data_IF_740184993296
#
_entry.id   IF_740184993296
#
_cell.length_a   1.000
_cell.length_b   1.000
_cell.length_c   1.000
_cell.angle_alpha   90.00
_cell.angle_beta   90.00
_cell.angle_gamma   90.00
#
_symmetry.space_group_name_H-M   'P 1'
#
loop_
_entity.id
_entity.type
_entity.pdbx_description
1 polymer ?
#
# COMPACT_ATOMS: atom_id res chain seq x y z
N UNK A 1 1.17 4.23 -23.05
CA UNK A 1 2.55 4.18 -22.96
C UNK A 1 2.49 3.44 -21.70
N UNK A 2 2.48 1.95 -21.38
CA UNK A 2 2.33 1.17 -20.16
C UNK A 2 3.94 1.59 -19.52
N UNK A 3 3.18 2.44 -18.33
CA UNK A 3 4.64 2.52 -17.27
C UNK A 3 5.15 1.54 -16.70
N UNK A 4 4.88 -0.20 -17.06
CA UNK A 4 5.19 -1.24 -16.79
C UNK A 4 6.51 -1.63 -15.84
N UNK A 5 7.56 -0.67 -15.81
CA UNK A 5 8.98 -0.70 -15.47
C UNK A 5 9.62 0.39 -15.31
N UNK A 6 9.00 1.05 -14.49
CA UNK A 6 9.77 2.63 -13.70
C UNK A 6 10.40 1.79 -12.56
N UNK A 7 11.92 1.33 -12.50
CA UNK A 7 12.50 0.98 -11.91
C UNK A 7 12.84 1.83 -10.50
N UNK A 8 13.01 2.93 -10.64
CA UNK A 8 12.91 4.02 -9.72
C UNK A 8 11.96 3.97 -8.52
N UNK A 9 10.79 4.28 -9.18
CA UNK A 9 9.42 4.94 -8.40
C UNK A 9 8.89 3.56 -8.02
N UNK A 10 9.31 2.33 -8.48
CA UNK A 10 9.07 1.04 -7.76
C UNK A 10 10.07 1.16 -6.58
N UNK A 11 11.24 1.13 -6.99
CA UNK A 11 12.48 0.85 -5.40
C UNK A 11 11.93 1.96 -4.42
N UNK A 12 11.40 3.17 -4.89
CA UNK A 12 10.75 4.38 -4.22
C UNK A 12 9.40 3.37 -2.97
N UNK A 13 8.29 3.14 -3.76
CA UNK A 13 7.44 2.86 -3.70
C UNK A 13 8.03 1.39 -2.25
N UNK A 14 8.74 0.40 -2.63
CA UNK A 14 9.07 -0.62 -1.91
C UNK A 14 9.34 0.16 -0.54
N UNK A 15 10.45 0.76 -0.68
CA UNK A 15 11.06 1.25 0.32
C UNK A 15 10.38 2.05 1.28
N UNK A 16 9.17 3.09 0.80
CA UNK A 16 8.10 3.64 1.80
C UNK A 16 7.50 2.98 2.67
N UNK A 17 6.94 1.76 1.41
CA UNK A 17 5.96 0.35 2.44
C UNK A 17 7.01 -0.33 3.21
N UNK A 18 8.23 -0.59 2.80
CA UNK A 18 9.32 -1.70 3.81
C UNK A 18 9.70 -0.88 5.29
N UNK A 19 9.68 0.63 4.79
CA UNK A 19 10.02 1.22 6.69
C UNK A 19 8.43 1.93 7.03
N UNK A 20 7.38 1.84 6.38
CA UNK A 20 6.23 2.43 6.98
C UNK A 20 5.93 1.99 8.29
N UNK A 21 5.56 2.94 9.35
CA UNK A 21 5.31 2.10 10.88
C UNK A 21 3.80 1.63 10.49
N UNK A 22 3.26 2.00 8.98
CA UNK A 22 1.58 1.05 9.11
C UNK A 22 1.80 0.55 8.22
N UNK A 23 0.75 -0.73 8.49
CA UNK A 23 0.61 -2.02 7.87
C UNK A 23 0.32 -1.94 6.22
N UNK A 24 -0.71 -0.86 6.21
CA UNK A 24 -0.66 -0.91 4.59
C UNK A 24 -0.80 0.60 4.63
N UNK A 25 -0.91 1.35 3.29
CA UNK A 25 -1.01 2.45 2.96
C UNK A 25 -1.84 2.56 1.79
N UNK A 26 -2.90 3.91 1.39
CA UNK A 26 -3.16 4.04 0.44
C UNK A 26 -2.14 4.48 -1.04
N UNK A 27 -2.72 4.48 -2.26
CA UNK A 27 -2.05 5.25 -2.86
C UNK A 27 -1.92 6.73 -2.88
N UNK A 28 -2.95 7.08 -2.98
CA UNK A 28 -3.05 8.76 -2.73
C UNK A 28 -1.49 9.37 -1.61
N UNK A 29 -1.50 8.61 -0.55
CA UNK A 29 -0.47 8.76 0.70
C UNK A 29 1.06 8.36 -0.11
N UNK A 30 0.86 6.87 -1.15
CA UNK A 30 2.12 6.61 -1.60
C UNK A 30 2.77 7.50 -3.05
N UNK A 31 1.65 8.19 -3.91
CA UNK A 31 1.96 9.35 -4.70
C UNK A 31 2.22 10.54 -3.85
N UNK A 32 2.14 11.01 -2.55
CA UNK A 32 2.35 12.07 -1.57
C UNK A 32 3.51 12.08 -1.39
N UNK A 33 4.14 10.52 -1.02
CA UNK A 33 5.71 10.44 -0.83
C UNK A 33 6.86 10.40 -1.59
N UNK A 34 6.63 9.78 -3.05
CA UNK A 34 7.24 9.72 -4.36
C UNK A 34 8.45 11.58 -3.87
N UNK A 35 9.43 11.15 -4.64
CA UNK A 35 10.54 12.62 -4.77
C UNK A 35 9.35 13.30 -5.71
N UNK A 36 10.02 14.65 -5.71
CA UNK A 36 9.24 15.52 -6.68
C UNK A 36 9.69 15.23 -8.52
N UNK A 37 10.76 15.16 -8.66
CA UNK A 37 11.48 14.48 -9.76
C UNK A 37 10.36 13.53 -10.58
N UNK A 38 10.15 12.17 -9.40
CA UNK A 38 9.52 10.39 -9.81
C UNK A 38 8.32 11.64 -10.66
N UNK A 39 7.83 12.32 -9.55
CA UNK A 39 6.68 12.57 -9.62
C UNK A 39 5.57 13.21 -10.96
N UNK A 40 6.64 14.60 -11.30
CA UNK A 40 6.68 14.83 -12.81
C UNK A 40 5.64 14.12 -13.92
N UNK A 41 4.55 14.16 -14.36
CA UNK A 41 4.19 13.41 -15.26
C UNK A 41 4.03 12.18 -14.79
N UNK A 42 4.07 11.69 -13.86
CA UNK A 42 3.50 10.17 -13.03
C UNK A 42 1.95 10.52 -12.82
N UNK A 43 0.88 9.87 -13.46
CA UNK A 43 -0.65 9.88 -13.05
C UNK A 43 -1.02 8.69 -11.76
N UNK A 44 -1.77 8.76 -10.75
CA UNK A 44 -2.36 7.79 -10.10
C UNK A 44 -2.44 6.38 -10.83
N UNK A 45 -2.87 6.31 -12.29
CA UNK A 45 -2.86 5.07 -13.07
C UNK A 45 -1.40 4.73 -13.37
N UNK A 46 -0.53 5.53 -13.69
CA UNK A 46 0.59 4.77 -14.10
C UNK A 46 1.49 4.43 -12.18
N UNK A 47 1.15 4.81 -11.76
CA UNK A 47 1.64 4.51 -10.36
C UNK A 47 1.14 3.10 -9.76
N UNK A 48 0.16 3.16 -10.18
CA UNK A 48 -0.92 1.73 -9.80
C UNK A 48 -0.56 0.66 -10.78
N UNK A 49 -0.22 0.92 -11.78
CA UNK A 49 0.79 0.26 -12.59
C UNK A 49 1.78 -0.75 -12.10
N UNK A 50 2.65 0.63 -12.12
CA UNK A 50 4.01 0.41 -11.11
C UNK A 50 3.62 -0.68 -10.02
N UNK A 51 3.11 -0.49 -9.49
CA UNK A 51 2.44 -1.17 -7.99
C UNK A 51 2.09 -2.48 -7.97
N UNK A 52 1.06 -2.90 -9.32
CA UNK A 52 0.02 -3.65 -9.05
C UNK A 52 0.78 -4.97 -10.22
N UNK A 53 2.23 -4.33 -10.78
CA UNK A 53 3.47 -5.32 -11.57
C UNK A 53 4.66 -5.48 -10.46
N UNK A 54 4.87 -5.01 -9.47
CA UNK A 54 5.77 -5.66 -8.35
C UNK A 54 5.46 -6.48 -7.44
N UNK A 55 5.97 -7.60 -7.58
CA UNK A 55 6.07 -8.84 -6.97
C UNK A 55 5.81 -8.66 -5.07
N UNK A 56 7.09 -8.11 -4.72
CA UNK A 56 7.07 -7.71 -3.06
C UNK A 56 5.99 -6.75 -2.50
N UNK A 57 4.73 -6.20 -3.36
CA UNK A 57 3.75 -5.24 -3.25
C UNK A 57 2.44 -6.26 -3.03
N UNK A 58 1.77 -6.37 -2.68
CA UNK A 58 0.39 -6.92 -2.10
C UNK A 58 -0.19 -5.65 -2.08
N UNK A 59 -2.07 -5.81 -2.28
CA UNK A 59 -3.22 -5.47 -2.56
C UNK A 59 -4.27 -5.40 -1.80
N UNK A 60 -4.97 -4.86 -1.13
CA UNK A 60 -6.15 -5.21 0.29
C UNK A 60 -7.03 -3.92 -0.83
N UNK A 61 -7.76 -4.48 -1.94
CA UNK A 61 -9.13 -4.11 -2.65
C UNK A 61 -10.23 -3.87 -1.27
N UNK A 62 -10.16 -2.42 -1.47
CA UNK A 62 -11.59 -1.57 -0.81
C UNK A 62 -12.58 -1.81 -1.96
N UNK A 63 -13.61 -1.87 -1.51
CA UNK A 63 -14.82 -1.83 -2.16
C UNK A 63 -15.89 -0.65 -1.39
N UNK A 64 -16.89 -0.14 -2.46
CA UNK A 64 -18.04 0.84 -1.66
C UNK A 64 -17.39 2.30 -1.91
N UNK A 65 -18.12 3.06 -1.18
CA UNK A 65 -17.92 4.76 -1.43
C UNK A 65 -17.56 5.39 0.10
N UNK A 66 -17.00 5.85 0.43
CA UNK A 66 -16.79 6.80 1.49
C UNK A 66 -18.52 8.29 1.49
N UNK A 67 -18.34 8.70 2.36
CA UNK A 67 -19.28 9.43 3.10
C UNK A 67 -19.66 10.71 2.05
N UNK A 68 -18.70 10.88 1.18
CA UNK A 68 -18.27 11.97 0.07
C UNK A 68 -18.96 11.14 -1.67
N UNK A 69 -19.11 10.19 -1.28
CA UNK A 69 -19.89 9.15 -2.34
C UNK A 69 -18.75 8.69 -3.36
N UNK A 70 -17.39 8.70 -3.08
CA UNK A 70 -15.88 8.68 -3.96
C UNK A 70 -15.86 7.01 -3.50
N UNK A 71 -15.19 6.55 -4.59
CA UNK A 71 -14.92 4.99 -4.26
C UNK A 71 -13.76 5.24 -3.06
N UNK A 72 -13.73 3.79 -2.08
CA UNK A 72 -13.04 3.76 -1.53
C UNK A 72 -11.45 3.52 -1.71
N UNK A 73 -10.41 3.89 -1.96
CA UNK A 73 -8.85 4.04 -2.06
C UNK A 73 -8.56 2.32 -1.94
N UNK A 74 -7.56 1.71 -2.64
CA UNK A 74 -7.34 0.94 -2.40
C UNK A 74 -6.10 0.48 -1.63
N UNK A 75 -5.81 -0.35 -0.82
CA UNK A 75 -4.73 0.04 0.35
C UNK A 75 -3.34 -1.65 -0.19
N UNK A 76 -2.00 -0.39 -0.12
CA UNK A 76 -0.93 -1.31 -0.51
C UNK A 76 -0.07 -1.63 0.52
N UNK A 77 0.73 -2.77 0.47
CA UNK A 77 1.31 -3.42 1.90
C UNK A 77 2.73 -4.37 1.15
N UNK A 78 3.63 -4.42 1.95
CA UNK A 78 4.94 -4.83 1.79
C UNK A 78 4.92 -6.06 1.51
N UNK A 79 5.15 -6.87 1.11
CA UNK A 79 5.40 -8.66 0.91
C UNK A 79 7.38 -8.95 0.93
N UNK A 80 7.54 -9.53 2.41
CA UNK A 80 9.14 -9.54 2.32
C UNK A 80 9.76 -10.97 1.49
N UNK A 81 8.41 -11.44 1.45
CA UNK A 81 8.96 -12.98 0.77
C UNK A 81 9.32 -12.98 -0.45
N UNK A 82 8.93 -12.00 -1.46
CA UNK A 82 8.52 -11.78 -2.31
C UNK A 82 9.97 -10.47 -3.02
N UNK A 83 10.43 -10.27 -1.87
CA UNK A 83 11.10 -8.91 -2.20
C UNK A 83 12.55 -9.47 -2.61
N UNK A 84 13.17 -9.37 -3.66
CA UNK A 84 14.68 -9.78 -4.30
C UNK A 84 15.66 -8.83 -3.46
N UNK A 85 15.87 -7.82 -2.61
CA UNK A 85 16.32 -6.84 -1.48
C UNK A 85 16.45 -7.77 -0.49
N UNK A 86 17.44 -8.89 -0.53
CA UNK A 86 18.18 -9.46 0.68
C UNK A 86 18.60 -8.56 2.27
N UNK A 87 19.25 -7.14 2.02
CA UNK A 87 19.18 -6.09 2.85
C UNK A 87 18.11 -5.60 3.54
N UNK A 88 16.85 -5.05 2.69
CA UNK A 88 15.95 -4.44 3.17
C UNK A 88 15.22 -5.78 3.91
N UNK A 89 15.56 -6.94 2.91
CA UNK A 89 14.21 -7.96 3.69
C UNK A 89 14.77 -7.89 5.18
N UNK A 90 15.67 -8.18 5.60
CA UNK A 90 16.96 -8.32 6.11
C UNK A 90 16.53 -7.34 7.43
N UNK A 91 16.79 -5.86 7.35
CA UNK A 91 16.61 -4.86 7.70
C UNK A 91 14.96 -4.44 8.26
N UNK A 92 13.62 -5.62 8.06
CA UNK A 92 12.50 -4.83 7.88
C UNK A 92 12.03 -6.03 8.57
N UNK A 93 12.47 -7.42 8.83
CA UNK A 93 12.01 -8.50 9.32
C UNK A 93 12.95 -8.61 10.68
N UNK A 94 14.67 -8.30 11.05
CA UNK A 94 15.18 -8.49 11.94
C UNK A 94 15.12 -7.00 12.59
N UNK A 95 15.45 -6.13 11.76
CA UNK A 95 16.07 -4.51 12.79
C UNK A 95 14.52 -3.59 12.95
N UNK A 96 13.45 -4.07 12.23
CA UNK A 96 12.03 -3.43 12.87
C UNK A 96 11.01 -4.15 13.58
N UNK A 97 11.59 -5.23 13.52
CA UNK A 97 10.91 -6.59 14.28
C UNK A 97 8.90 -6.32 13.75
N UNK A 98 8.65 -5.69 13.03
CA UNK A 98 7.51 -5.38 12.41
C UNK A 98 6.40 -6.63 12.86
N UNK A 99 5.20 -6.44 13.09
CA UNK A 99 4.41 -7.47 13.54
C UNK A 99 3.39 -7.56 11.86
N UNK A 100 3.58 -9.13 12.21
CA UNK A 100 3.43 -9.85 10.53
C UNK A 100 1.99 -9.09 10.26
N UNK A 101 1.92 -9.12 8.95
CA UNK A 101 0.63 -8.95 8.30
C UNK A 101 -0.37 -9.49 8.12
N UNK A 102 -0.22 -10.22 8.94
CA UNK A 102 -1.62 -11.32 9.79
C UNK A 102 -2.47 -10.47 10.73
N UNK A 103 -1.62 -9.62 12.01
CA UNK A 103 -2.33 -8.26 12.60
C UNK A 103 -3.07 -7.34 11.91
N UNK A 104 -2.81 -6.93 10.35
CA UNK A 104 -3.60 -6.50 8.85
C UNK A 104 -4.86 -7.05 8.68
N UNK A 105 -6.00 -6.19 8.47
CA UNK A 105 -7.23 -6.87 8.09
C UNK A 105 -7.06 -6.38 6.89
N UNK A 106 -6.97 -7.34 5.60
CA UNK A 106 -6.94 -7.91 4.37
C UNK A 106 -8.50 -7.47 3.86
N UNK A 107 -8.96 -7.66 3.88
CA UNK A 107 -10.44 -7.50 3.83
C UNK A 107 -11.29 -6.65 4.28
N UNK A 108 -11.93 -5.72 3.34
CA UNK A 108 -13.07 -4.87 4.10
C UNK A 108 -14.42 -5.25 4.66
N UNK A 109 -14.40 -4.78 6.25
CA UNK A 109 -15.45 -5.23 7.07
C UNK A 109 -16.21 -3.47 7.28
N UNK A 110 -17.38 -4.27 6.66
CA UNK A 110 -18.40 -2.96 7.66
C UNK A 110 -18.81 -3.24 8.77
N UNK A 111 -18.65 -2.46 9.69
CA UNK A 111 -19.18 -2.80 10.65
C UNK A 111 -20.51 -1.74 11.01
N UNK A 112 -21.53 -2.05 11.38
CA UNK A 112 -22.52 -1.90 11.35
C UNK A 112 -22.78 -1.26 13.00
N UNK A 113 -23.57 -0.31 12.87
CA UNK A 113 -23.74 0.13 14.77
C UNK A 113 -25.26 -0.68 15.47
N UNK A 114 -25.30 -0.91 16.13
CA UNK A 114 -26.84 -1.43 16.65
C UNK A 114 -27.14 -0.85 17.59
N UNK A 115 -28.11 0.11 17.49
CA UNK A 115 -28.62 0.72 18.53
C UNK A 115 -29.20 -0.10 19.64
N UNK A 116 -28.36 0.32 20.49
CA UNK A 116 -28.68 -0.34 22.30
C UNK A 116 -30.38 -0.86 22.49
N UNK A 117 -30.99 -1.69 22.82
CA UNK A 117 -32.53 -1.82 23.20
C UNK A 117 -32.63 -0.61 24.42
N UNK A 118 -33.35 -0.19 24.83
CA UNK A 118 -34.00 1.06 26.01
C UNK A 118 -34.42 -0.42 26.21
N UNK A 119 -34.19 0.44 28.36
CA UNK A 119 -34.82 -0.39 29.16
C UNK A 119 -36.57 -0.52 28.73
#
# INVERSE_FOLDING_TARGET
MSYESNPIVANHVINQLAYSRLSSTPLSTIMQHLPTEEKKGLDKADLRDVIESTPCIGIIKRQGKDAAGKPLESEYYYVPEQDDDEQRRAAVVDGLRKPSLRACRKQHKQYYWKRPKTP
#
